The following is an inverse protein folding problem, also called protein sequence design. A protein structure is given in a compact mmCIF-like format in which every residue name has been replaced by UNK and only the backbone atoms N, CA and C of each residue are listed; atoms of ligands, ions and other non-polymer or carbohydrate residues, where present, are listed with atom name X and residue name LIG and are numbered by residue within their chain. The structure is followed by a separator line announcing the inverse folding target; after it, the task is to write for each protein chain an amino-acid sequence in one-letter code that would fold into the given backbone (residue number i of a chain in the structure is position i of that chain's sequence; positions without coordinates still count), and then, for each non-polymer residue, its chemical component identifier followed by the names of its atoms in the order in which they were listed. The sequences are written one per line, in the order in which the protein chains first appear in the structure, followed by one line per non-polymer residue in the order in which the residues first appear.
data_IF_450422354509
#
_entry.id   IF_450422354509
#
_cell.length_a   1.000
_cell.length_b   1.000
_cell.length_c   1.000
_cell.angle_alpha   90.00
_cell.angle_beta   90.00
_cell.angle_gamma   90.00
#
_symmetry.space_group_name_H-M   'P 1'
#
loop_
_entity.id
_entity.type
_entity.pdbx_description
1 polymer ?
#
# COMPACT_ATOMS: atom_id res chain seq x y z
N UNK A 1 -36.30 16.00 71.54
CA UNK A 1 -34.96 16.02 70.84
C UNK A 1 -35.70 14.73 69.38
N UNK A 2 -35.59 15.55 68.61
CA UNK A 2 -36.13 14.55 67.16
C UNK A 2 -35.08 14.39 66.12
N UNK A 3 -35.23 12.82 66.01
CA UNK A 3 -34.21 12.12 65.32
C UNK A 3 -34.48 12.54 63.95
N UNK A 4 -33.25 13.42 62.98
CA UNK A 4 -33.42 13.22 62.14
C UNK A 4 -32.81 11.77 60.95
N UNK A 5 -33.65 11.39 60.06
CA UNK A 5 -33.31 10.38 59.42
C UNK A 5 -33.04 10.58 57.93
N UNK A 6 -31.55 10.80 57.79
CA UNK A 6 -31.24 11.23 56.37
C UNK A 6 -31.20 10.09 55.34
N UNK A 7 -31.88 9.60 54.49
CA UNK A 7 -31.93 9.30 53.13
C UNK A 7 -31.04 9.37 52.27
N UNK A 8 -30.01 8.28 51.93
CA UNK A 8 -29.09 8.56 51.45
C UNK A 8 -30.11 8.07 50.17
N UNK A 9 -29.97 8.99 48.94
CA UNK A 9 -30.39 8.57 47.61
C UNK A 9 -29.17 7.70 46.87
N UNK A 10 -28.93 6.95 46.38
CA UNK A 10 -27.62 6.07 45.99
C UNK A 10 -28.61 6.40 44.46
N UNK A 11 -28.22 7.64 43.79
CA UNK A 11 -27.88 7.71 42.14
C UNK A 11 -26.11 7.19 41.72
N UNK A 12 -27.07 6.10 41.46
CA UNK A 12 -26.12 5.15 40.40
C UNK A 12 -26.10 5.40 39.11
N UNK A 13 -25.43 6.72 38.99
CA UNK A 13 -25.31 7.03 37.65
C UNK A 13 -23.59 6.19 37.22
N UNK A 14 -24.20 5.30 36.62
CA UNK A 14 -23.58 4.30 35.05
C UNK A 14 -23.23 5.30 34.28
N UNK A 15 -22.20 6.33 34.05
CA UNK A 15 -22.40 6.91 32.47
C UNK A 15 -21.63 5.81 31.85
N UNK A 16 -22.27 5.02 30.90
CA UNK A 16 -21.77 4.77 29.80
C UNK A 16 -21.07 5.70 29.33
N UNK A 17 -19.82 5.21 28.96
CA UNK A 17 -19.18 6.24 28.83
C UNK A 17 -19.33 6.72 26.89
N UNK A 18 -19.98 8.00 26.76
CA UNK A 18 -20.14 8.32 25.80
C UNK A 18 -19.15 8.02 24.28
N UNK A 19 -19.56 7.36 23.69
CA UNK A 19 -18.68 7.07 22.17
C UNK A 19 -18.22 8.29 21.39
N UNK A 20 -16.87 8.55 21.50
CA UNK A 20 -16.01 9.68 20.87
C UNK A 20 -15.37 9.32 19.45
N UNK A 21 -15.32 10.68 18.45
CA UNK A 21 -15.30 10.00 17.53
C UNK A 21 -13.69 9.64 17.41
N UNK A 22 -12.64 9.01 18.39
CA UNK A 22 -11.09 9.23 18.74
C UNK A 22 -11.39 7.45 19.06
N UNK A 23 -12.81 6.99 19.90
CA UNK A 23 -13.10 5.62 19.91
C UNK A 23 -13.24 4.75 18.51
N UNK A 24 -14.02 5.87 17.62
CA UNK A 24 -14.30 5.41 16.27
C UNK A 24 -12.85 5.37 15.45
N UNK A 25 -11.91 6.44 15.63
CA UNK A 25 -10.48 5.94 15.01
C UNK A 25 -10.02 5.18 15.40
N UNK A 26 -9.75 5.05 16.39
CA UNK A 26 -8.91 3.53 17.09
C UNK A 26 -9.27 2.28 16.52
N UNK A 27 -10.90 2.10 16.67
CA UNK A 27 -11.99 0.78 16.18
C UNK A 27 -11.29 0.57 14.97
N UNK A 28 -11.48 1.57 13.55
CA UNK A 28 -11.31 1.43 11.97
C UNK A 28 -10.04 0.91 11.81
N UNK A 29 -8.98 1.38 12.87
CA UNK A 29 -7.23 1.00 12.69
C UNK A 29 -7.10 -0.50 13.26
N UNK A 30 -8.26 -0.68 14.45
CA UNK A 30 -7.72 -1.99 15.09
C UNK A 30 -8.80 -3.09 14.83
N UNK A 31 -10.09 -2.97 15.64
CA UNK A 31 -10.47 -4.35 15.92
C UNK A 31 -11.77 -4.22 14.82
N UNK A 32 -12.62 -3.14 14.20
CA UNK A 32 -13.58 -2.89 13.23
C UNK A 32 -14.78 -3.47 13.80
N UNK A 33 -15.02 -3.64 15.57
CA UNK A 33 -16.07 -4.22 16.28
C UNK A 33 -16.96 -3.10 16.99
N UNK A 34 -17.55 -1.79 16.82
CA UNK A 34 -18.28 -0.97 17.12
C UNK A 34 -19.31 -1.31 15.89
N UNK A 35 -20.81 -1.07 16.80
CA UNK A 35 -21.88 -1.14 15.70
C UNK A 35 -22.18 -0.13 14.92
N UNK A 36 -22.53 -0.08 13.50
CA UNK A 36 -22.77 0.39 12.19
C UNK A 36 -24.02 1.95 12.65
N UNK A 37 -24.81 1.70 13.60
CA UNK A 37 -25.32 2.46 13.70
C UNK A 37 -25.12 3.37 14.60
N UNK A 38 -23.93 2.80 15.65
CA UNK A 38 -23.81 4.00 16.96
C UNK A 38 -22.72 4.37 16.39
N UNK A 39 -21.66 4.29 15.44
CA UNK A 39 -20.74 4.58 14.51
C UNK A 39 -21.19 6.07 13.67
N UNK A 40 -22.49 5.54 12.71
CA UNK A 40 -22.65 6.27 12.08
C UNK A 40 -23.68 7.65 12.43
N UNK A 41 -24.48 7.55 13.62
CA UNK A 41 -25.19 8.31 14.21
C UNK A 41 -24.18 9.81 14.59
N UNK A 42 -23.01 8.44 14.95
CA UNK A 42 -22.23 9.40 15.60
C UNK A 42 -21.37 10.72 14.76
N UNK A 43 -21.47 10.10 14.00
CA UNK A 43 -20.19 10.57 12.83
C UNK A 43 -21.04 11.67 11.48
N UNK A 44 -22.42 11.23 11.24
CA UNK A 44 -22.92 12.41 10.50
C UNK A 44 -24.30 13.28 11.74
N UNK A 45 -23.57 13.16 12.96
CA UNK A 45 -23.96 14.52 13.87
C UNK A 45 -24.02 15.65 13.34
N UNK A 46 -24.26 16.83 13.92
CA UNK A 46 -24.26 17.78 13.82
C UNK A 46 -23.50 18.46 14.71
N UNK A 47 -23.58 18.01 15.77
CA UNK A 47 -22.81 18.10 17.08
C UNK A 47 -21.11 18.19 17.47
N UNK A 48 -20.39 17.65 16.17
CA UNK A 48 -19.45 17.64 16.63
C UNK A 48 -18.24 18.47 16.46
N UNK A 49 -17.29 18.46 17.71
CA UNK A 49 -16.23 19.20 17.74
C UNK A 49 -15.30 19.67 17.00
N UNK A 50 -14.78 18.51 16.22
CA UNK A 50 -14.13 17.74 14.75
C UNK A 50 -14.52 17.40 13.72
N UNK A 51 -15.08 18.63 13.00
CA UNK A 51 -15.94 18.28 11.22
C UNK A 51 -14.55 17.56 10.93
N UNK A 52 -13.35 17.82 10.16
CA UNK A 52 -12.47 17.38 9.48
C UNK A 52 -11.98 15.75 10.10
N UNK A 53 -11.84 15.82 11.14
CA UNK A 53 -11.68 14.35 11.77
C UNK A 53 -13.10 13.57 11.40
N UNK A 54 -14.78 13.79 11.64
CA UNK A 54 -15.73 13.65 11.66
C UNK A 54 -15.52 13.14 9.78
N UNK A 55 -15.22 14.44 9.05
CA UNK A 55 -15.07 14.28 7.76
C UNK A 55 -14.21 13.07 6.92
N UNK A 56 -13.05 12.75 7.60
CA UNK A 56 -12.11 12.09 7.46
C UNK A 56 -12.64 10.48 7.21
N UNK A 57 -13.35 10.30 9.23
CA UNK A 57 -13.35 9.16 9.28
C UNK A 57 -14.78 8.89 8.23
N UNK A 58 -15.18 9.68 8.07
CA UNK A 58 -16.48 9.28 7.20
C UNK A 58 -15.92 8.96 5.64
N UNK A 59 -15.05 9.48 5.06
CA UNK A 59 -13.99 9.12 3.75
C UNK A 59 -13.84 7.54 3.98
N UNK A 60 -12.84 7.43 4.95
CA UNK A 60 -12.82 5.97 5.29
C UNK A 60 -14.05 4.87 5.42
N UNK A 61 -14.89 5.01 6.26
CA UNK A 61 -16.10 4.13 6.51
C UNK A 61 -17.16 3.96 5.28
N UNK A 62 -17.07 5.08 4.02
CA UNK A 62 -17.59 4.84 2.79
C UNK A 62 -17.02 4.74 1.84
N UNK A 63 -15.67 4.42 1.29
CA UNK A 63 -14.67 4.68 0.87
C UNK A 63 -13.92 3.00 0.92
N UNK A 64 -13.48 2.47 2.01
CA UNK A 64 -13.58 1.23 2.65
C UNK A 64 -14.94 0.25 2.60
N UNK A 65 -16.23 0.91 2.97
CA UNK A 65 -17.36 -0.08 3.47
C UNK A 65 -16.89 -0.64 4.97
N UNK A 66 -16.71 0.31 5.38
CA UNK A 66 -16.53 -0.20 6.78
C UNK A 66 -18.02 -0.59 7.87
N UNK A 67 -17.83 -1.48 8.99
CA UNK A 67 -19.22 -1.40 9.85
C UNK A 67 -20.34 -1.64 9.32
N UNK A 68 -19.97 -2.86 8.07
CA UNK A 68 -21.63 -3.29 7.15
C UNK A 68 -21.97 -1.83 6.18
N UNK A 69 -20.99 -0.59 6.17
CA UNK A 69 -21.60 0.27 4.93
C UNK A 69 -21.29 0.21 3.95
N UNK A 70 -22.29 0.10 2.86
CA UNK A 70 -21.96 -0.68 1.70
C UNK A 70 -20.99 0.87 0.76
N UNK A 71 -19.89 -0.05 0.71
CA UNK A 71 -18.89 0.92 -0.48
C UNK A 71 -19.63 1.83 -1.04
N UNK A 72 -18.71 2.79 -0.75
CA UNK A 72 -19.44 4.24 -1.73
C UNK A 72 -18.28 5.41 -2.41
N UNK A 73 -17.60 5.26 -3.08
CA UNK A 73 -16.48 6.08 -3.59
C UNK A 73 -16.82 7.64 -3.89
N UNK A 74 -18.52 8.13 -4.44
CA UNK A 74 -18.76 9.04 -4.62
C UNK A 74 -18.98 9.83 -3.72
N UNK A 75 -19.30 9.14 -2.37
CA UNK A 75 -19.84 9.43 -1.32
C UNK A 75 -19.03 9.88 -0.12
N UNK A 76 -17.63 8.64 0.08
CA UNK A 76 -16.40 9.37 0.51
C UNK A 76 -16.03 10.34 0.05
N UNK A 77 -16.04 11.07 -1.33
CA UNK A 77 -15.51 12.06 -1.81
C UNK A 77 -15.82 12.79 -1.84
N UNK A 78 -17.02 12.92 -1.49
CA UNK A 78 -18.03 14.36 -1.08
C UNK A 78 -17.18 14.67 0.32
N UNK A 79 -16.69 13.97 1.12
CA UNK A 79 -16.06 14.19 2.54
C UNK A 79 -14.73 14.30 2.76
N UNK A 80 -13.87 13.72 1.92
CA UNK A 80 -12.40 13.97 1.44
C UNK A 80 -12.18 15.52 0.59
N UNK A 81 -12.74 15.58 -0.30
CA UNK A 81 -12.55 16.82 -0.83
C UNK A 81 -12.03 18.09 -0.46
N UNK A 82 -13.46 18.28 0.90
CA UNK A 82 -12.81 19.56 1.67
C UNK A 82 -11.36 19.54 2.54
N UNK A 83 -10.88 17.90 2.87
CA UNK A 83 -9.80 18.32 3.54
C UNK A 83 -8.45 17.85 2.78
N UNK A 84 -8.90 17.96 1.10
CA UNK A 84 -7.22 18.34 0.51
C UNK A 84 -6.70 19.55 0.50
N UNK A 85 -7.69 20.72 0.49
CA UNK A 85 -6.84 21.64 0.35
C UNK A 85 -6.19 22.29 2.27
N UNK A 86 -6.82 21.15 3.03
CA UNK A 86 -5.87 21.73 4.30
C UNK A 86 -5.09 20.46 4.73
N UNK A 87 -4.87 19.71 3.69
CA UNK A 87 -3.72 18.72 3.89
C UNK A 87 -3.75 18.07 5.16
N UNK A 88 -5.27 17.58 4.99
CA UNK A 88 -5.34 16.89 6.31
C UNK A 88 -5.00 15.35 6.77
N UNK A 89 -4.02 15.12 7.46
CA UNK A 89 -3.44 13.78 7.52
C UNK A 89 -3.07 13.31 6.61
N UNK A 90 -3.24 11.98 6.47
CA UNK A 90 -3.33 10.93 5.16
C UNK A 90 -3.55 11.43 3.75
N UNK A 91 -4.58 12.42 3.70
CA UNK A 91 -5.54 12.43 3.27
C UNK A 91 -5.80 12.47 1.18
N UNK A 92 -4.11 12.62 0.81
CA UNK A 92 -3.69 12.60 -0.42
C UNK A 92 -3.59 11.00 -0.81
N UNK A 93 -3.36 9.99 0.51
CA UNK A 93 -3.23 8.53 0.30
C UNK A 93 -4.50 8.14 -0.05
N UNK A 94 -5.84 8.55 0.95
CA UNK A 94 -6.70 8.43 0.62
C UNK A 94 -7.06 8.48 -0.67
N UNK A 95 -7.51 9.87 -1.14
CA UNK A 95 -7.91 10.29 -2.26
C UNK A 95 -7.39 9.50 -3.48
N UNK A 96 -5.82 9.44 -3.24
CA UNK A 96 -4.88 8.69 -4.48
C UNK A 96 -5.59 7.42 -4.64
N UNK A 97 -5.82 6.88 -3.84
CA UNK A 97 -6.30 5.34 -3.40
C UNK A 97 -7.64 5.18 -4.42
N UNK A 98 -8.53 5.92 -4.04
CA UNK A 98 -9.83 5.66 -4.39
C UNK A 98 -10.08 6.51 -6.59
N UNK A 99 -9.31 7.37 -6.10
CA UNK A 99 -9.47 8.01 -7.15
C UNK A 99 -8.26 7.06 -8.88
N UNK A 100 -7.27 6.62 -8.40
CA UNK A 100 -6.45 5.96 -8.85
C UNK A 100 -6.86 4.33 -9.67
N UNK A 101 -8.34 4.16 -8.84
CA UNK A 101 -8.99 3.05 -9.27
C UNK A 101 -10.06 3.36 -10.20
N UNK A 102 -10.45 4.44 -10.41
CA UNK A 102 -11.24 5.20 -11.30
C UNK A 102 -11.07 4.56 -12.71
N UNK A 103 -12.16 4.36 -13.63
CA UNK A 103 -12.20 4.08 -14.61
C UNK A 103 -12.82 5.31 -15.56
N UNK A 104 -12.53 6.87 -14.70
CA UNK A 104 -13.01 8.12 -15.11
C UNK A 104 -11.33 8.23 -15.64
N UNK A 105 -10.80 9.14 -16.49
CA UNK A 105 -9.28 8.95 -17.18
C UNK A 105 -8.73 10.26 -16.06
N UNK A 106 -9.45 10.88 -16.19
CA UNK A 106 -9.67 12.28 -15.45
C UNK A 106 -8.90 12.23 -14.07
N UNK A 107 -9.83 11.63 -13.22
CA UNK A 107 -9.62 11.25 -11.72
C UNK A 107 -8.58 10.21 -11.79
N UNK A 108 -8.55 9.54 -12.43
CA UNK A 108 -7.51 8.19 -12.45
C UNK A 108 -6.15 9.18 -12.50
N UNK A 109 -5.43 10.26 -13.46
CA UNK A 109 -4.97 10.89 -13.30
C UNK A 109 -4.76 12.05 -12.33
N UNK A 110 -5.38 12.43 -11.86
CA UNK A 110 -5.69 13.08 -10.18
C UNK A 110 -5.33 12.40 -8.88
N UNK A 111 -5.68 10.98 -8.85
CA UNK A 111 -5.28 10.07 -7.82
C UNK A 111 -4.07 9.38 -8.13
N UNK A 112 -3.79 9.50 -9.23
CA UNK A 112 -1.98 9.13 -9.47
C UNK A 112 -1.26 9.84 -8.70
N UNK A 113 -1.75 11.49 -8.88
CA UNK A 113 -0.74 12.78 -9.05
C UNK A 113 -0.67 12.48 -7.26
N UNK A 114 -2.04 12.30 -6.41
CA UNK A 114 -1.80 12.55 -5.02
C UNK A 114 -1.15 11.17 -4.67
N UNK A 115 -1.11 10.07 -4.78
CA UNK A 115 -0.30 9.24 -4.56
C UNK A 115 1.30 9.53 -5.06
N UNK A 116 1.81 9.77 -5.92
CA UNK A 116 3.04 10.21 -6.06
C UNK A 116 3.57 11.60 -5.18
N UNK A 117 2.75 12.39 -5.10
CA UNK A 117 3.02 13.56 -3.43
C UNK A 117 3.18 12.89 -2.19
N UNK A 118 1.65 11.74 -2.11
CA UNK A 118 1.78 11.38 -0.67
C UNK A 118 3.65 10.57 -0.60
N UNK A 119 3.58 9.49 -1.68
CA UNK A 119 5.00 8.48 -1.48
C UNK A 119 6.10 9.56 -1.48
N UNK A 120 5.99 10.78 -1.76
CA UNK A 120 7.28 11.99 -2.16
C UNK A 120 7.81 12.59 -0.91
N UNK A 121 6.12 12.11 0.29
CA UNK A 121 6.54 13.02 1.35
C UNK A 121 6.81 11.77 2.56
N UNK A 122 6.63 10.51 1.92
CA UNK A 122 7.29 9.42 2.80
C UNK A 122 5.91 8.24 2.89
N UNK A 123 4.82 8.24 2.51
CA UNK A 123 3.52 6.95 2.76
C UNK A 123 4.12 6.10 1.79
N UNK A 124 4.65 4.87 2.70
CA UNK A 124 5.12 3.64 1.88
C UNK A 124 3.69 2.81 1.23
N UNK A 125 2.32 3.34 1.62
CA UNK A 125 1.09 2.82 1.06
C UNK A 125 0.91 3.42 -0.13
N UNK A 126 0.64 4.62 -0.06
CA UNK A 126 1.18 5.32 -1.55
C UNK A 126 1.70 4.69 -1.92
N UNK A 127 3.13 4.57 -1.81
CA UNK A 127 4.52 3.88 -2.68
C UNK A 127 3.69 2.82 -3.16
N UNK A 128 3.62 1.71 -2.67
CA UNK A 128 2.65 0.41 -2.80
C UNK A 128 1.67 0.77 -3.95
N UNK A 129 0.89 1.49 -3.67
CA UNK A 129 -0.31 1.61 -5.06
C UNK A 129 0.01 1.98 -5.97
N UNK A 130 1.52 2.71 -6.01
CA UNK A 130 1.95 3.20 -7.54
C UNK A 130 2.91 1.97 -7.95
N UNK A 131 3.05 1.70 -6.90
CA UNK A 131 3.96 -0.06 -7.77
C UNK A 131 2.81 -0.69 -8.24
N UNK A 132 1.93 -1.04 -8.08
CA UNK A 132 1.14 -1.70 -8.39
C UNK A 132 0.15 -1.24 -9.47
N UNK A 133 0.06 0.16 -9.26
CA UNK A 133 -0.65 0.39 -11.13
C UNK A 133 0.95 0.27 -12.24
N UNK A 134 2.06 0.70 -11.71
CA UNK A 134 3.18 0.40 -12.45
C UNK A 134 3.30 -1.32 -13.09
N UNK A 135 3.02 -2.29 -12.12
CA UNK A 135 3.08 -3.59 -12.17
C UNK A 135 1.84 -3.75 -13.17
N UNK A 136 1.23 -3.09 -13.07
CA UNK A 136 -0.83 -3.16 -14.26
C UNK A 136 -0.27 -2.75 -15.54
N UNK A 137 0.92 -2.02 -15.45
CA UNK A 137 0.82 -1.23 -16.69
C UNK A 137 0.06 0.00 -16.52
N UNK A 138 -0.75 0.52 -15.97
CA UNK A 138 -1.72 1.72 -15.28
C UNK A 138 -0.69 2.65 -15.42
N UNK A 139 0.37 2.65 -14.66
CA UNK A 139 1.26 4.19 -14.73
C UNK A 139 2.42 3.69 -15.22
N UNK A 140 3.24 4.91 -16.00
CA UNK A 140 3.94 5.02 -16.82
C UNK A 140 5.27 5.24 -16.69
N UNK A 141 5.48 6.66 -15.65
CA UNK A 141 6.26 7.38 -14.84
C UNK A 141 7.11 6.71 -13.96
N UNK A 142 8.12 5.59 -14.76
CA UNK A 142 8.96 5.06 -14.18
C UNK A 142 10.12 5.33 -13.73
N UNK A 143 10.80 6.64 -13.87
CA UNK A 143 12.22 7.40 -13.97
C UNK A 143 11.70 8.16 -12.45
N UNK A 144 10.15 8.33 -12.30
CA UNK A 144 9.94 8.86 -10.85
C UNK A 144 9.34 7.84 -9.83
N UNK A 145 8.76 6.91 -10.42
CA UNK A 145 8.77 6.06 -9.32
C UNK A 145 9.95 5.45 -8.82
N UNK A 146 10.47 4.72 -9.54
CA UNK A 146 12.43 4.67 -9.51
C UNK A 146 12.95 5.32 -8.64
N UNK A 147 12.80 7.11 -8.94
CA UNK A 147 13.07 7.73 -7.89
C UNK A 147 12.78 7.61 -6.05
N UNK A 148 11.91 7.52 -6.50
CA UNK A 148 10.85 7.63 -5.12
C UNK A 148 11.23 6.36 -4.09
N UNK A 149 11.09 4.84 -5.19
CA UNK A 149 11.73 3.51 -4.48
C UNK A 149 13.27 4.00 -4.21
N UNK A 150 14.00 4.36 -4.78
CA UNK A 150 15.66 4.43 -4.72
C UNK A 150 15.83 5.30 -3.39
N UNK A 151 14.52 5.90 -2.87
CA UNK A 151 15.04 7.11 -1.43
C UNK A 151 13.95 6.47 -0.05
N UNK A 152 13.68 5.08 -0.01
CA UNK A 152 12.58 4.49 0.89
C UNK A 152 13.05 3.14 0.94
N UNK A 153 14.06 2.66 0.00
CA UNK A 153 14.16 0.88 -0.49
C UNK A 153 14.67 0.72 1.03
N UNK A 154 15.42 0.65 1.72
CA UNK A 154 16.00 1.04 3.01
C UNK A 154 15.06 1.35 4.21
N UNK A 155 13.88 2.34 4.10
CA UNK A 155 12.91 2.57 5.27
C UNK A 155 12.28 1.52 5.11
N UNK A 156 11.33 0.88 4.09
CA UNK A 156 10.55 -0.11 4.22
C UNK A 156 10.62 -1.60 4.13
N UNK A 157 9.16 -2.45 3.89
CA UNK A 157 9.52 -3.55 3.80
C UNK A 157 10.68 -3.97 3.06
N UNK A 158 10.69 -5.25 2.91
CA UNK A 158 11.82 -6.14 1.93
C UNK A 158 10.84 -5.69 0.58
N UNK A 159 10.34 -5.97 0.45
CA UNK A 159 8.89 -5.80 -0.92
C UNK A 159 9.63 -4.08 -1.63
N UNK A 160 9.22 -3.35 -0.68
CA UNK A 160 10.28 -1.52 -1.41
C UNK A 160 11.30 -2.24 -1.94
N UNK A 161 12.63 -2.93 -1.76
CA UNK A 161 13.56 -2.93 -1.94
C UNK A 161 13.07 -3.89 -3.21
N UNK A 162 12.90 -4.82 -3.58
CA UNK A 162 12.47 -5.70 -4.56
C UNK A 162 11.92 -4.81 -5.65
N UNK A 163 10.71 -4.29 -4.96
CA UNK A 163 10.03 -3.43 -6.10
C UNK A 163 11.26 -2.28 -6.91
N UNK A 164 12.21 -1.61 -6.00
CA UNK A 164 13.40 -0.62 -6.09
C UNK A 164 14.12 -1.56 -7.10
N UNK A 165 14.32 -2.97 -7.42
CA UNK A 165 15.38 -3.50 -7.86
C UNK A 165 14.73 -3.40 -8.98
N UNK A 166 13.39 -4.17 -9.59
CA UNK A 166 12.61 -3.96 -10.28
C UNK A 166 12.46 -3.04 -11.41
N UNK A 167 11.81 -1.89 -10.85
CA UNK A 167 11.52 -0.78 -11.49
C UNK A 167 13.10 -0.14 -12.55
N UNK A 168 14.26 -0.09 -11.47
CA UNK A 168 15.11 0.24 -11.61
C UNK A 168 15.79 -0.43 -12.97
N UNK A 169 15.75 -1.82 -12.95
CA UNK A 169 15.85 -2.59 -14.09
C UNK A 169 15.55 -1.82 -15.15
N UNK A 170 14.11 -1.86 -15.38
CA UNK A 170 13.31 -1.11 -16.41
C UNK A 170 13.68 -0.35 -16.87
N UNK A 171 14.15 1.05 -15.60
CA UNK A 171 14.61 2.17 -16.17
C UNK A 171 16.19 2.37 -16.68
N UNK A 172 16.68 1.23 -16.13
CA UNK A 172 18.42 1.13 -16.54
C UNK A 172 18.45 0.71 -17.97
N UNK A 173 17.96 -0.44 -18.39
CA UNK A 173 17.85 -1.31 -19.67
C UNK A 173 18.10 -0.48 -20.56
N UNK A 174 16.87 0.85 -20.72
CA UNK A 174 16.55 1.90 -21.79
C UNK A 174 17.86 2.60 -21.91
N UNK A 175 18.68 3.09 -20.78
CA UNK A 175 19.49 4.20 -20.70
C UNK A 175 20.91 3.42 -21.02
N UNK A 176 21.07 1.89 -20.85
CA UNK A 176 22.24 0.95 -21.04
C UNK A 176 23.06 1.63 -20.19
N UNK A 177 22.86 2.06 -18.83
CA UNK A 177 23.51 2.39 -17.73
C UNK A 177 24.05 1.26 -16.67
N UNK A 178 25.42 0.93 -17.37
CA UNK A 178 25.89 -0.35 -16.41
C UNK A 178 26.32 -0.35 -15.15
N UNK A 179 27.17 1.41 -14.61
CA UNK A 179 27.13 1.62 -13.11
C UNK A 179 26.68 1.51 -12.58
N UNK A 180 24.88 2.33 -12.79
CA UNK A 180 23.95 2.21 -11.71
C UNK A 180 23.57 0.96 -11.61
N UNK A 181 23.27 0.02 -12.63
CA UNK A 181 22.90 -0.89 -12.67
C UNK A 181 23.39 -1.79 -11.42
N UNK A 182 24.91 -1.97 -11.42
CA UNK A 182 25.90 -2.12 -10.76
C UNK A 182 25.56 -2.12 -9.29
N UNK A 183 25.00 -0.46 -9.06
CA UNK A 183 25.06 0.10 -8.08
C UNK A 183 23.90 -0.45 -6.91
N UNK A 184 22.68 -0.89 -7.91
CA UNK A 184 21.48 -1.16 -7.55
C UNK A 184 21.74 -2.59 -6.79
N UNK A 185 21.87 -3.66 -8.13
CA UNK A 185 22.88 -4.94 -7.32
C UNK A 185 23.59 -5.44 -5.71
N UNK A 186 24.66 -3.71 -5.53
CA UNK A 186 24.98 -3.78 -4.49
C UNK A 186 24.14 -3.41 -3.25
N UNK A 187 23.32 -2.38 -3.60
CA UNK A 187 22.07 -1.70 -3.11
C UNK A 187 21.32 -2.92 -1.71
N UNK A 188 20.83 -3.95 -3.04
CA UNK A 188 19.76 -5.34 -2.70
C UNK A 188 20.84 -5.91 -2.18
N UNK A 189 22.19 -6.17 -2.21
CA UNK A 189 22.82 -7.09 -1.71
C UNK A 189 23.39 -7.07 -0.14
N UNK A 190 23.11 -6.07 0.27
CA UNK A 190 23.19 -4.92 1.83
C UNK A 190 21.77 -5.82 2.72
N UNK A 191 21.08 -6.36 1.86
CA UNK A 191 19.83 -6.37 2.66
C UNK A 191 18.86 -7.84 2.85
N UNK A 192 18.91 -8.23 3.95
CA UNK A 192 18.16 -9.26 4.60
C UNK A 192 17.34 -9.68 3.94
N UNK A 193 17.14 -11.06 2.93
CA UNK A 193 15.85 -11.45 2.23
C UNK A 193 14.65 -12.40 2.78
N UNK A 194 15.51 -12.43 4.02
CA UNK A 194 14.46 -13.76 4.72
C UNK A 194 13.48 -13.91 4.76
N UNK A 195 12.46 -14.99 4.36
CA UNK A 195 11.27 -14.78 3.85
C UNK A 195 10.82 -14.69 2.17
N UNK A 196 11.82 -14.04 1.50
CA UNK A 196 11.93 -13.56 -0.29
C UNK A 196 12.97 -13.75 -0.62
N UNK A 197 13.90 -14.81 -0.29
CA UNK A 197 14.91 -14.98 -1.17
C UNK A 197 14.32 -15.76 -2.53
N UNK A 198 13.32 -16.13 -2.72
CA UNK A 198 13.30 -16.29 -4.11
C UNK A 198 12.91 -15.45 -5.10
N UNK A 199 12.28 -14.39 -4.46
CA UNK A 199 11.99 -12.87 -5.32
C UNK A 199 13.27 -12.32 -5.55
N UNK A 200 13.99 -12.32 -4.25
CA UNK A 200 15.45 -11.36 -4.55
C UNK A 200 16.14 -12.39 -5.54
N UNK A 201 16.23 -13.49 -6.25
CA UNK A 201 17.40 -14.33 -7.07
C UNK A 201 16.30 -14.12 -8.17
N UNK A 202 14.79 -14.03 -8.32
CA UNK A 202 14.55 -13.68 -9.53
C UNK A 202 14.71 -12.41 -10.05
N UNK A 203 14.77 -10.97 -9.58
CA UNK A 203 15.48 -9.80 -9.53
C UNK A 203 16.81 -9.68 -9.78
N UNK A 204 17.81 -10.75 -9.04
CA UNK A 204 18.80 -10.90 -9.34
C UNK A 204 19.20 -11.38 -10.91
N UNK A 205 18.51 -12.24 -11.58
CA UNK A 205 18.34 -12.91 -12.93
C UNK A 205 17.64 -12.49 -13.88
N UNK A 206 16.83 -11.04 -13.66
CA UNK A 206 16.48 -10.23 -14.35
C UNK A 206 17.35 -9.22 -15.09
N UNK A 207 18.25 -8.88 -14.09
CA UNK A 207 19.39 -8.09 -14.10
C UNK A 207 20.29 -8.53 -15.27
N UNK A 208 20.66 -9.79 -15.01
CA UNK A 208 21.26 -10.81 -16.01
C UNK A 208 20.82 -11.73 -17.44
N UNK A 209 19.64 -11.19 -17.64
CA UNK A 209 18.82 -12.43 -18.14
C UNK A 209 18.21 -11.61 -19.63
N UNK A 210 18.31 -10.28 -19.95
CA UNK A 210 17.91 -9.96 -21.12
C UNK A 210 19.25 -9.04 -22.03
N UNK A 211 19.31 -10.39 -23.32
CA UNK A 211 20.26 -9.68 -24.02
C UNK A 211 20.66 -8.14 -24.83
N UNK A 212 19.85 -7.25 -24.26
CA UNK A 212 19.73 -6.18 -24.35
C UNK A 212 20.81 -5.28 -23.05
N UNK A 213 21.07 -5.60 -22.11
CA UNK A 213 21.37 -5.52 -20.98
C UNK A 213 22.77 -5.35 -20.95
N UNK A 214 23.54 -4.20 -20.28
CA UNK A 214 25.23 -4.26 -20.07
C UNK A 214 25.74 -5.32 -19.01
N UNK A 215 25.09 -6.23 -18.58
CA UNK A 215 24.92 -6.80 -17.70
C UNK A 215 24.88 -8.41 -18.04
N UNK A 216 24.56 -8.67 -19.32
CA UNK A 216 24.01 -9.62 -19.93
C UNK A 216 25.10 -10.46 -19.38
N UNK A 217 24.22 -11.90 -18.89
CA UNK A 217 25.27 -13.01 -18.73
C UNK A 217 24.39 -14.36 -18.56
N UNK A 218 24.16 -15.27 -19.34
CA UNK A 218 23.62 -16.17 -19.52
C UNK A 218 23.50 -17.27 -18.05
N UNK A 219 24.84 -17.14 -17.77
CA UNK A 219 25.22 -18.04 -16.94
C UNK A 219 25.02 -18.00 -15.45
N UNK A 220 25.07 -16.70 -15.26
CA UNK A 220 24.20 -15.69 -13.81
C UNK A 220 22.64 -15.82 -13.93
N UNK A 221 22.41 -15.37 -15.18
CA UNK A 221 21.08 -15.60 -15.19
C UNK A 221 20.32 -17.21 -14.56
N UNK A 222 21.28 -17.80 -15.04
CA UNK A 222 20.11 -19.55 -15.05
C UNK A 222 20.58 -19.77 -13.84
N UNK A 223 22.06 -19.43 -12.73
CA UNK A 223 22.28 -19.81 -11.86
C UNK A 223 20.97 -19.05 -10.55
N UNK A 224 20.70 -17.79 -10.64
CA UNK A 224 19.51 -17.37 -9.66
C UNK A 224 18.11 -17.36 -10.37
N UNK A 225 17.76 -17.62 -11.88
CA UNK A 225 16.85 -18.55 -11.76
C UNK A 225 16.60 -19.82 -10.74
N UNK A 226 17.48 -20.42 -10.98
CA UNK A 226 17.23 -21.98 -10.46
C UNK A 226 17.81 -21.63 -8.85
N UNK A 227 17.74 -20.51 -8.44
CA UNK A 227 18.06 -20.52 -6.57
C UNK A 227 16.55 -19.76 -6.65
N UNK A 228 15.98 -19.04 -6.97
CA UNK A 228 14.84 -18.75 -7.07
C UNK A 228 14.04 -19.64 -7.21
N UNK A 229 13.67 -20.23 -7.86
CA UNK A 229 13.18 -21.69 -7.90
C UNK A 229 13.43 -22.91 -6.64
N UNK A 230 14.52 -23.05 -6.27
CA UNK A 230 14.52 -23.76 -5.06
C UNK A 230 14.17 -23.25 -3.93
N UNK A 231 13.93 -21.89 -3.89
CA UNK A 231 13.45 -20.73 -2.74
C UNK A 231 12.25 -20.65 -2.96
N UNK A 232 11.48 -21.35 -3.70
CA UNK A 232 9.94 -21.62 -3.96
C UNK A 232 8.97 -20.52 -4.70
N UNK A 233 10.11 -20.06 -5.46
CA UNK A 233 9.45 -18.39 -6.10
C UNK A 233 8.56 -19.19 -7.61
N UNK A 234 6.68 -19.30 -7.62
CA UNK A 234 6.74 -20.01 -8.84
C UNK A 234 6.86 -19.05 -10.04
N UNK A 235 6.90 -18.00 -10.33
CA UNK A 235 7.61 -16.80 -11.91
C UNK A 235 8.80 -17.86 -12.02
N UNK A 236 9.92 -18.08 -10.95
CA UNK A 236 11.02 -18.32 -11.64
C UNK A 236 10.71 -20.07 -12.06
N UNK A 237 9.64 -20.92 -11.43
CA UNK A 237 9.29 -21.88 -11.87
C UNK A 237 8.53 -22.57 -13.44
N UNK A 238 8.01 -21.26 -13.78
CA UNK A 238 7.01 -20.85 -14.64
C UNK A 238 7.99 -20.52 -15.81
N UNK A 239 9.13 -19.75 -15.82
CA UNK A 239 10.14 -19.22 -16.84
C UNK A 239 11.27 -20.62 -17.08
N UNK A 240 11.69 -21.11 -15.81
CA UNK A 240 12.74 -22.36 -16.60
C UNK A 240 11.76 -23.50 -17.15
N UNK A 241 10.56 -23.81 -16.85
CA UNK A 241 9.80 -24.31 -17.42
C UNK A 241 9.92 -24.24 -19.21
N UNK A 242 9.42 -22.94 -19.02
CA UNK A 242 9.59 -22.09 -20.69
C UNK A 242 10.59 -22.49 -21.26
N UNK A 243 11.67 -22.34 -20.53
CA UNK A 243 13.20 -22.39 -21.23
C UNK A 243 13.51 -23.79 -21.49
N UNK A 244 12.31 -24.53 -21.17
CA UNK A 244 13.22 -25.91 -21.21
C UNK A 244 14.28 -26.66 -20.04
N UNK A 245 14.36 -25.90 -18.80
CA UNK A 245 15.11 -26.02 -17.87
C UNK A 245 14.58 -27.05 -16.63
N UNK A 246 13.17 -26.90 -16.66
CA UNK A 246 12.46 -27.97 -15.55
C UNK A 246 11.57 -28.78 -16.20
N UNK A 247 11.35 -30.28 -16.10
CA UNK A 247 10.22 -31.02 -16.38
C UNK A 247 9.14 -29.98 -16.70
N UNK A 248 8.13 -30.31 -17.84
CA UNK A 248 6.54 -30.12 -17.32
C UNK A 248 6.11 -31.76 -17.24
N UNK A 249 5.73 -31.47 -15.89
CA UNK A 249 4.63 -32.76 -15.78
C UNK A 249 3.53 -32.46 -16.08
N UNK A 250 2.90 -33.40 -16.37
CA UNK A 250 1.59 -33.18 -16.59
C UNK A 250 0.86 -33.35 -15.60
N UNK A 251 -0.28 -32.54 -15.80
CA UNK A 251 -1.60 -32.26 -14.80
C UNK A 251 -2.16 -33.88 -14.89
N UNK A 252 -2.33 -34.35 -13.90
CA UNK A 252 -2.89 -35.58 -13.15
C UNK A 252 -4.36 -34.63 -13.63
N UNK A 253 -5.07 -35.32 -14.89
CA UNK A 253 -6.54 -35.19 -14.85
C UNK A 253 -7.46 -36.18 -13.45
#
# INVERSE_FOLDING_TARGET
MKLIMLFFIFFSFSLKAELTLEDVEVDIFREGKLKQDDVMDLLLSDSHEDENLSNYLLSLVYGYGLYGVEKNIEKSESYFLPLLDLKYRDIFFVAGTFWSNSSNPEKFKKGVVLLERAAEEGDLDALYNLYSLYDHGRYSNKNKLGDILARNYNKGSKEIALQYGKVMMDVLIEKQDKIRMLKVLDNLSRISFKGHEGEYYYVLAGFYGYSNTPLYDEEKRDYYLMLSYENGYDAAEKLLKGMGMLPILPVDK
#
